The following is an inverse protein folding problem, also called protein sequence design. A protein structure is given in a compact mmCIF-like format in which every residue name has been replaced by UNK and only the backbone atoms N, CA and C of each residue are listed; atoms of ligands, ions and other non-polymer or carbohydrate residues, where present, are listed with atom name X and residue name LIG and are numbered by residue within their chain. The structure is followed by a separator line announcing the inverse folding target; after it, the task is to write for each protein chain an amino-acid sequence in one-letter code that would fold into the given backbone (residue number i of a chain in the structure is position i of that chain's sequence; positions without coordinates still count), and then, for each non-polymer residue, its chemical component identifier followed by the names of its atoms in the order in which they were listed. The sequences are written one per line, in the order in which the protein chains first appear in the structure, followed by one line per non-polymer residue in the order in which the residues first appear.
data_IF_156284299949
#
_entry.id   IF_156284299949
#
_cell.length_a   1.000
_cell.length_b   1.000
_cell.length_c   1.000
_cell.angle_alpha   90.00
_cell.angle_beta   90.00
_cell.angle_gamma   90.00
#
_symmetry.space_group_name_H-M   'P 1'
#
loop_
_entity.id
_entity.type
_entity.pdbx_description
1 polymer ?
#
# COMPACT_ATOMS: atom_id res chain seq x y z
N UNK A 1 -9.74 66.72 8.56
CA UNK A 1 -10.13 65.37 9.68
C UNK A 1 -8.76 64.09 8.85
N UNK A 2 -7.93 64.18 9.52
CA UNK A 2 -6.65 63.40 9.38
C UNK A 2 -7.08 61.81 9.44
N UNK A 3 -6.87 61.01 9.00
CA UNK A 3 -7.21 59.90 8.82
C UNK A 3 -6.03 59.02 9.74
N UNK A 4 -5.98 58.57 10.76
CA UNK A 4 -4.76 58.11 11.63
C UNK A 4 -4.75 56.64 10.80
N UNK A 5 -4.02 56.19 10.12
CA UNK A 5 -3.76 54.71 9.89
C UNK A 5 -3.10 53.84 11.26
N UNK A 6 -4.32 53.22 11.72
CA UNK A 6 -4.16 52.15 12.64
C UNK A 6 -2.57 51.21 11.71
N UNK A 7 -1.54 50.98 13.02
CA UNK A 7 -0.84 50.10 12.55
C UNK A 7 -1.01 48.81 12.51
N UNK A 8 -1.12 48.11 10.89
CA UNK A 8 -1.04 46.62 10.13
C UNK A 8 -0.71 45.91 11.97
N UNK A 9 -1.11 45.06 12.19
CA UNK A 9 -0.71 44.00 13.45
C UNK A 9 0.75 43.55 12.40
N UNK A 10 1.75 43.07 12.77
CA UNK A 10 2.81 42.28 12.16
C UNK A 10 2.17 40.27 11.69
N UNK A 11 2.13 40.38 10.65
CA UNK A 11 2.06 39.25 9.87
C UNK A 11 2.16 38.43 10.68
N UNK A 12 1.94 37.28 11.08
CA UNK A 12 2.12 35.99 11.85
C UNK A 12 2.94 35.46 10.96
N UNK A 13 3.78 34.78 10.92
CA UNK A 13 4.42 33.74 10.14
C UNK A 13 3.38 33.05 9.60
N UNK A 14 3.35 32.01 8.43
CA UNK A 14 2.29 31.45 7.82
C UNK A 14 2.67 29.87 8.72
N UNK A 15 1.98 29.57 9.19
CA UNK A 15 1.89 28.05 10.38
C UNK A 15 2.47 27.05 9.07
N UNK A 16 3.45 26.29 9.53
CA UNK A 16 3.73 24.45 8.94
C UNK A 16 2.43 24.20 8.73
N UNK A 17 2.49 23.43 7.69
CA UNK A 17 1.46 22.38 7.31
C UNK A 17 1.61 20.85 8.16
N UNK A 18 0.55 20.73 8.80
CA UNK A 18 0.18 19.77 9.69
C UNK A 18 0.08 18.53 8.52
N UNK A 19 1.23 17.10 9.41
CA UNK A 19 1.15 16.05 8.82
C UNK A 19 0.42 15.02 9.71
N UNK A 20 -0.52 14.55 9.57
CA UNK A 20 -0.87 13.38 10.13
C UNK A 20 -0.50 11.97 9.49
N UNK A 21 0.37 11.09 10.51
CA UNK A 21 0.72 10.45 10.12
C UNK A 21 -0.27 9.04 10.81
N UNK A 22 -0.55 8.39 9.69
CA UNK A 22 -2.04 7.44 10.29
C UNK A 22 -1.21 5.63 9.55
N UNK A 23 -1.06 5.04 10.93
CA UNK A 23 -0.34 3.91 11.09
C UNK A 23 -1.16 2.94 11.76
N UNK A 24 -0.71 1.38 11.93
CA UNK A 24 -1.38 0.39 12.79
C UNK A 24 -2.43 -0.32 11.87
N UNK A 25 -3.36 -0.32 11.82
CA UNK A 25 -5.15 -0.88 11.25
C UNK A 25 -5.34 -2.32 11.96
N UNK A 26 -6.18 -2.72 11.31
CA UNK A 26 -7.10 -3.86 11.72
C UNK A 26 -6.55 -5.23 10.82
N UNK A 27 -5.64 -4.37 10.08
CA UNK A 27 -4.97 -6.03 9.21
C UNK A 27 -3.92 -6.36 9.77
N UNK A 28 -3.06 -7.86 8.85
CA UNK A 28 -2.13 -8.99 9.61
C UNK A 28 -0.91 -8.01 9.80
N UNK A 29 -0.88 -6.78 8.67
CA UNK A 29 0.57 -6.02 8.73
C UNK A 29 0.91 -5.17 9.55
N UNK A 30 -0.40 -5.02 10.35
CA UNK A 30 -0.59 -3.98 11.72
C UNK A 30 0.86 -3.32 12.29
N UNK A 31 1.98 -4.51 12.81
CA UNK A 31 3.33 -4.12 13.40
C UNK A 31 4.37 -3.57 12.06
N UNK A 32 4.20 -3.73 11.06
CA UNK A 32 5.29 -3.63 9.88
C UNK A 32 4.31 -2.05 9.73
N UNK A 33 3.45 -1.69 9.54
CA UNK A 33 2.61 -0.11 9.72
C UNK A 33 3.07 0.23 10.66
N UNK A 34 3.48 0.10 12.06
CA UNK A 34 3.67 0.69 12.82
C UNK A 34 5.30 1.38 12.55
N UNK A 35 6.26 0.29 12.14
CA UNK A 35 7.69 0.17 11.74
C UNK A 35 8.08 1.20 10.82
N UNK A 36 7.27 1.17 9.52
CA UNK A 36 7.00 2.14 8.65
C UNK A 36 7.05 3.28 9.08
N UNK A 37 5.65 4.06 9.88
CA UNK A 37 5.71 5.05 10.15
C UNK A 37 6.36 5.55 11.32
N UNK A 38 7.49 4.76 12.08
CA UNK A 38 8.54 4.86 12.93
C UNK A 38 9.93 5.90 11.77
N UNK A 39 9.77 4.85 10.62
CA UNK A 39 11.33 5.32 9.49
C UNK A 39 10.29 6.84 8.73
N UNK A 40 9.22 7.37 8.92
CA UNK A 40 8.36 8.09 7.98
C UNK A 40 8.60 9.50 8.87
N UNK A 41 8.32 9.25 10.61
CA UNK A 41 8.33 9.89 11.09
C UNK A 41 9.76 10.50 11.06
N UNK A 42 10.94 9.85 11.09
CA UNK A 42 12.21 10.19 11.48
C UNK A 42 12.44 10.87 10.17
N UNK A 43 12.24 10.64 8.65
CA UNK A 43 12.05 11.35 7.70
C UNK A 43 12.00 12.51 7.21
N UNK A 44 10.84 12.70 8.24
CA UNK A 44 10.01 14.20 8.05
C UNK A 44 10.62 15.37 8.24
N UNK A 45 11.21 16.28 7.35
CA UNK A 45 11.39 17.51 7.41
C UNK A 45 10.95 18.86 8.57
N UNK A 46 11.10 18.16 9.89
CA UNK A 46 10.24 19.36 11.05
C UNK A 46 10.78 20.69 10.96
N UNK A 47 11.42 21.22 9.86
CA UNK A 47 11.70 22.37 9.75
C UNK A 47 10.88 23.13 8.46
N UNK A 48 10.06 22.15 7.52
CA UNK A 48 8.94 22.45 7.27
C UNK A 48 7.49 21.97 7.70
N UNK A 49 7.40 20.98 8.23
CA UNK A 49 6.22 20.07 8.56
C UNK A 49 5.68 20.07 9.89
N UNK A 50 4.86 20.29 10.50
CA UNK A 50 4.14 19.76 11.91
C UNK A 50 3.80 18.56 11.68
N UNK A 51 3.95 17.65 12.94
CA UNK A 51 3.46 16.31 12.58
C UNK A 51 2.31 15.64 14.01
N UNK A 52 1.70 14.97 13.08
CA UNK A 52 0.11 14.39 14.40
C UNK A 52 0.53 12.86 14.08
N UNK A 53 1.30 12.16 15.13
CA UNK A 53 0.58 10.82 15.15
C UNK A 53 -0.26 10.37 15.01
N UNK A 54 -0.76 9.54 14.49
CA UNK A 54 -2.25 8.96 14.96
C UNK A 54 -2.04 7.25 14.30
N UNK A 55 -2.50 6.52 15.65
CA UNK A 55 -2.23 4.87 15.53
C UNK A 55 -3.89 4.57 15.33
N UNK A 56 -3.87 3.34 14.42
CA UNK A 56 -5.27 2.85 14.72
C UNK A 56 -4.68 1.24 14.96
N UNK A 57 -5.80 0.95 16.54
CA UNK A 57 -5.27 -0.09 17.02
C UNK A 57 -5.98 -1.47 16.28
N UNK A 58 -5.51 -2.67 16.55
CA UNK A 58 -6.10 -3.51 15.74
C UNK A 58 -7.69 -3.97 16.07
N UNK A 59 -8.29 -3.59 17.02
CA UNK A 59 -9.93 -3.50 16.70
C UNK A 59 -10.36 -2.24 15.90
N UNK A 60 -9.10 -1.33 15.65
CA UNK A 60 -9.93 -0.48 14.83
C UNK A 60 -10.06 1.65 15.97
N UNK A 61 -10.17 1.38 16.73
CA UNK A 61 -9.75 2.57 17.27
C UNK A 61 -8.83 3.28 17.15
N UNK A 62 -9.33 4.54 16.58
CA UNK A 62 -8.12 5.74 16.72
C UNK A 62 -7.87 6.36 17.56
N UNK A 63 -6.26 5.94 17.85
CA UNK A 63 -5.32 6.71 19.06
C UNK A 63 -4.33 7.52 18.86
N UNK A 64 -4.61 8.94 19.65
CA UNK A 64 -3.21 9.32 19.59
C UNK A 64 -2.09 8.94 20.22
N UNK A 65 -0.89 8.80 19.63
CA UNK A 65 0.54 8.12 20.13
C UNK A 65 1.53 9.06 20.39
N UNK A 66 2.38 9.16 20.82
CA UNK A 66 3.82 9.92 21.06
C UNK A 66 4.52 10.37 19.87
N UNK A 67 4.91 11.18 19.22
CA UNK A 67 5.81 11.30 18.34
C UNK A 67 7.47 10.85 18.96
N UNK A 68 7.55 9.28 19.28
CA UNK A 68 8.31 8.87 19.12
C UNK A 68 9.27 7.60 18.63
N UNK A 69 9.34 8.12 17.24
CA UNK A 69 9.68 6.80 16.38
C UNK A 69 10.72 5.89 16.91
N UNK A 70 11.98 5.55 17.97
CA UNK A 70 12.52 4.39 18.23
C UNK A 70 11.83 3.56 18.67
N UNK A 71 10.49 4.12 19.71
CA UNK A 71 9.74 2.85 20.29
C UNK A 71 8.80 2.14 19.35
N UNK A 72 9.20 2.87 17.74
CA UNK A 72 8.25 2.16 17.05
C UNK A 72 8.87 0.82 15.59
N UNK A 73 10.34 0.89 16.36
CA UNK A 73 11.07 -0.40 15.63
C UNK A 73 10.72 -1.67 16.44
N UNK A 74 11.18 -2.29 15.27
CA UNK A 74 11.00 -4.11 15.36
C UNK A 74 12.49 -4.57 16.77
N UNK A 75 12.06 -5.09 17.98
CA UNK A 75 12.93 -5.15 19.18
C UNK A 75 13.10 -6.61 19.25
N UNK A 76 13.97 -7.73 19.46
CA UNK A 76 14.04 -9.37 19.42
C UNK A 76 13.22 -9.61 18.52
N UNK A 77 13.37 -9.50 17.55
CA UNK A 77 11.99 -9.99 16.51
C UNK A 77 11.02 -9.81 16.96
N UNK A 78 10.11 -8.96 17.61
CA UNK A 78 8.69 -8.64 17.97
C UNK A 78 8.57 -7.42 17.06
N UNK A 79 7.81 -7.25 17.07
CA UNK A 79 7.07 -5.85 16.25
C UNK A 79 6.43 -5.34 17.41
N UNK A 80 5.99 -3.98 16.84
CA UNK A 80 5.48 -2.89 17.89
C UNK A 80 4.28 -2.81 17.60
N UNK A 81 3.60 -2.26 18.52
CA UNK A 81 1.74 -2.63 18.44
C UNK A 81 1.16 -1.23 19.44
N UNK A 82 0.41 -0.40 18.34
CA UNK A 82 -0.16 1.09 18.81
C UNK A 82 -0.67 0.85 20.25
N UNK A 83 -1.71 -0.04 20.73
CA UNK A 83 -1.44 -0.82 21.79
C UNK A 83 -0.83 0.16 22.71
N UNK A 84 0.51 -0.24 22.33
CA UNK A 84 1.68 -0.30 23.76
C UNK A 84 2.36 1.86 23.08
N UNK A 85 1.73 1.98 22.52
CA UNK A 85 2.33 3.31 21.72
C UNK A 85 1.41 4.36 22.07
N UNK A 86 -0.01 4.59 22.59
CA UNK A 86 -0.93 5.35 22.82
C UNK A 86 -1.15 5.67 23.81
N UNK A 87 -1.49 6.99 24.16
CA UNK A 87 -1.61 7.87 25.54
C UNK A 87 -2.37 7.37 26.31
N UNK A 88 -3.67 7.09 25.93
CA UNK A 88 -4.33 6.57 26.42
C UNK A 88 -5.05 5.37 26.17
N UNK A 89 -5.38 3.98 26.66
CA UNK A 89 -6.16 2.99 26.22
C UNK A 89 -7.83 3.00 25.84
N UNK A 90 -8.38 4.39 26.84
CA UNK A 90 -9.52 4.83 26.63
C UNK A 90 -9.87 5.79 25.67
N UNK A 91 -9.09 6.52 25.52
CA UNK A 91 -9.25 7.84 24.72
C UNK A 91 -9.34 7.71 23.20
N UNK A 92 -9.60 8.81 22.29
CA UNK A 92 -9.82 8.69 20.97
C UNK A 92 -9.63 9.59 19.70
N UNK A 93 -8.73 9.50 18.88
CA UNK A 93 -8.90 10.78 17.69
C UNK A 93 -10.15 10.43 16.56
N UNK A 94 -10.93 11.45 17.11
CA UNK A 94 -12.18 11.70 15.53
C UNK A 94 -11.20 12.94 14.48
N UNK A 95 -11.16 12.30 13.18
CA UNK A 95 -11.26 12.85 12.27
C UNK A 95 -12.47 13.40 11.93
N UNK A 96 -12.84 15.02 11.60
CA UNK A 96 -14.39 15.72 10.78
C UNK A 96 -14.50 15.01 9.56
N UNK A 97 -15.75 14.74 9.15
CA UNK A 97 -15.85 14.18 8.16
C UNK A 97 -16.70 15.66 7.36
N UNK A 98 -16.90 16.86 7.68
CA UNK A 98 -17.34 18.60 7.22
C UNK A 98 -15.67 19.08 6.77
N UNK A 99 -15.90 19.01 5.34
CA UNK A 99 -14.85 19.30 5.09
C UNK A 99 -14.68 21.05 4.85
N UNK A 100 -15.44 22.10 5.85
CA UNK A 100 -15.47 23.14 6.16
C UNK A 100 -15.02 23.18 7.29
N UNK A 101 -14.57 21.87 7.93
CA UNK A 101 -13.76 22.09 9.00
C UNK A 101 -13.26 20.55 9.67
N UNK A 102 -11.78 21.44 9.37
CA UNK A 102 -10.26 20.05 9.34
C UNK A 102 -9.43 20.01 10.88
N UNK A 103 -10.48 20.62 12.18
CA UNK A 103 -10.09 20.88 13.63
C UNK A 103 -10.02 18.96 13.72
N UNK A 104 -9.49 18.31 14.08
CA UNK A 104 -9.15 16.87 14.51
C UNK A 104 -9.47 16.83 15.89
N UNK A 105 -10.20 16.51 16.72
CA UNK A 105 -10.70 16.20 17.93
C UNK A 105 -10.07 15.10 18.74
N UNK A 106 -9.63 15.14 20.09
CA UNK A 106 -9.16 13.93 20.62
C UNK A 106 -10.21 13.86 22.16
N UNK A 107 -10.60 13.04 22.10
CA UNK A 107 -12.24 12.43 22.87
C UNK A 107 -11.44 11.19 24.05
N UNK A 108 -11.68 11.72 25.57
CA UNK A 108 -11.86 10.37 26.45
C UNK A 108 -13.06 10.31 27.36
N UNK A 109 -13.34 9.42 27.47
CA UNK A 109 -14.62 9.18 28.43
C UNK A 109 -14.43 9.70 29.87
N UNK A 110 -15.20 10.61 29.93
CA UNK A 110 -15.41 11.63 31.25
C UNK A 110 -14.34 12.85 31.07
N UNK A 111 -14.26 13.01 30.42
CA UNK A 111 -13.26 14.30 29.66
C UNK A 111 -13.67 15.15 28.68
N UNK A 112 -13.62 16.54 28.98
CA UNK A 112 -13.81 17.51 27.86
C UNK A 112 -12.84 17.18 26.39
N UNK A 113 -13.86 16.87 25.55
CA UNK A 113 -13.22 16.77 24.49
C UNK A 113 -11.49 18.15 23.93
N UNK A 114 -10.66 17.75 23.58
CA UNK A 114 -9.65 18.68 23.15
C UNK A 114 -9.49 18.92 21.72
N UNK A 115 -9.57 20.02 21.37
CA UNK A 115 -9.32 19.99 20.09
C UNK A 115 -7.59 19.86 19.67
N UNK A 116 -7.32 19.06 18.75
CA UNK A 116 -5.67 19.24 18.22
C UNK A 116 -5.18 19.92 17.19
N UNK A 117 -6.00 20.83 16.78
CA UNK A 117 -5.45 21.54 15.74
C UNK A 117 -5.86 20.73 14.27
N UNK A 118 -6.18 21.50 13.10
CA UNK A 118 -6.12 21.37 11.56
C UNK A 118 -5.18 20.28 11.45
N UNK A 119 -5.78 19.64 10.34
CA UNK A 119 -4.64 19.00 9.43
C UNK A 119 -4.69 19.16 8.34
N UNK A 120 -3.14 19.32 7.92
CA UNK A 120 -3.38 19.96 6.03
C UNK A 120 -3.14 18.83 5.26
N UNK A 121 -2.56 17.59 5.41
CA UNK A 121 -2.48 16.23 4.92
C UNK A 121 -2.29 14.97 5.76
N UNK A 122 -3.01 13.51 5.32
CA UNK A 122 -2.70 12.35 5.67
C UNK A 122 -1.53 11.68 5.33
N UNK A 123 -0.63 11.82 6.21
CA UNK A 123 -0.16 10.18 5.30
C UNK A 123 0.12 8.64 5.26
N UNK A 124 -0.81 8.34 5.20
CA UNK A 124 -1.30 6.23 5.68
C UNK A 124 -0.09 5.68 5.16
N UNK A 125 0.13 4.80 6.13
CA UNK A 125 1.33 3.98 5.98
C UNK A 125 0.59 2.99 6.74
N UNK A 126 -0.60 2.50 6.19
CA UNK A 126 -1.43 0.96 6.48
C UNK A 126 -1.32 0.29 5.16
N UNK A 127 -1.32 -1.34 5.57
CA UNK A 127 -1.29 -2.06 4.57
C UNK A 127 -2.37 -2.94 4.78
N UNK A 128 -2.59 -3.54 3.52
CA UNK A 128 -3.78 -3.95 3.29
C UNK A 128 -5.20 -3.92 3.41
N UNK A 129 -6.49 -4.60 4.15
CA UNK A 129 -7.26 -3.99 4.32
C UNK A 129 -7.93 -3.12 4.93
N UNK A 130 -8.63 -2.07 4.60
CA UNK A 130 -9.00 -1.34 5.55
C UNK A 130 -7.86 0.07 5.86
N UNK A 131 -6.56 0.47 5.02
CA UNK A 131 -5.70 0.77 4.40
C UNK A 131 -5.14 1.37 3.18
N UNK A 132 -5.33 0.10 2.00
CA UNK A 132 -5.16 -0.02 0.98
C UNK A 132 -5.82 -0.37 -0.08
N UNK A 133 -7.69 -0.71 0.53
CA UNK A 133 -8.62 -0.68 -0.37
C UNK A 133 -9.81 0.04 -0.37
N UNK A 134 -8.97 1.46 -0.27
CA UNK A 134 -10.69 2.34 -0.64
C UNK A 134 -11.17 3.27 0.69
N UNK A 135 -11.19 2.32 1.52
CA UNK A 135 -12.48 2.78 2.79
C UNK A 135 -11.45 3.63 3.66
N UNK A 136 -10.15 3.97 3.52
CA UNK A 136 -9.60 5.05 4.30
C UNK A 136 -9.42 6.60 3.36
N UNK A 137 -9.24 5.67 1.94
CA UNK A 137 -9.68 7.23 1.41
C UNK A 137 -10.60 7.29 1.05
N UNK A 138 -11.73 6.90 0.97
CA UNK A 138 -13.27 7.23 0.80
C UNK A 138 -13.48 8.14 1.81
N UNK A 139 -12.98 8.02 3.37
CA UNK A 139 -13.08 8.74 4.54
C UNK A 139 -12.72 10.34 4.69
N UNK A 140 -11.18 9.80 3.72
CA UNK A 140 -10.57 11.35 3.72
C UNK A 140 -10.91 12.20 2.66
N UNK A 141 -11.43 11.83 1.73
CA UNK A 141 -12.63 12.45 0.71
C UNK A 141 -13.56 13.04 1.34
N UNK A 142 -14.38 11.97 1.83
CA UNK A 142 -15.45 13.02 2.96
C UNK A 142 -15.23 13.91 3.90
N UNK A 143 -13.98 13.98 4.26
CA UNK A 143 -13.05 14.88 5.07
C UNK A 143 -12.96 15.92 4.33
N UNK A 144 -12.97 16.07 2.76
CA UNK A 144 -11.70 16.60 2.03
C UNK A 144 -10.20 17.45 2.80
N UNK A 145 -9.62 16.32 3.46
CA UNK A 145 -8.47 16.42 3.64
C UNK A 145 -7.68 15.44 2.55
N UNK A 146 -6.72 16.83 1.90
CA UNK A 146 -5.36 15.69 1.44
C UNK A 146 -4.50 14.60 1.47
N UNK A 147 -4.31 13.58 0.83
CA UNK A 147 -3.74 12.25 1.69
C UNK A 147 -2.62 11.79 0.51
N UNK A 148 -1.61 11.56 0.96
CA UNK A 148 -0.45 10.74 0.18
C UNK A 148 -0.91 9.39 -0.14
N UNK A 149 -0.43 9.24 -1.83
CA UNK A 149 -1.03 7.79 -2.02
C UNK A 149 -1.96 7.63 -3.42
N UNK A 150 -2.49 6.56 -3.80
CA UNK A 150 -3.58 6.47 -4.44
C UNK A 150 -5.05 6.88 -3.87
N UNK A 151 -6.14 7.02 -4.95
CA UNK A 151 -7.27 7.67 -4.73
C UNK A 151 -7.62 5.99 -4.34
N UNK A 152 -9.82 6.35 -4.29
CA UNK A 152 -10.02 5.84 -3.76
C UNK A 152 -10.31 4.59 -4.86
N UNK A 153 -10.83 4.56 -6.20
CA UNK A 153 -10.94 3.84 -6.87
C UNK A 153 -9.46 2.79 -7.83
N UNK A 154 -8.16 3.41 -7.18
CA UNK A 154 -7.07 3.41 -7.32
C UNK A 154 -6.58 1.65 -6.46
N UNK A 155 -6.96 2.76 -5.20
CA UNK A 155 -6.77 1.51 -4.45
C UNK A 155 -8.13 0.31 -4.24
N UNK A 156 -9.38 0.67 -4.31
CA UNK A 156 -9.75 -0.41 -4.60
C UNK A 156 -9.57 -1.69 -5.94
N UNK A 157 -8.99 -1.03 -6.79
CA UNK A 157 -8.37 -1.91 -7.82
C UNK A 157 -7.10 -2.70 -7.60
N UNK A 158 -6.41 -2.09 -6.96
CA UNK A 158 -5.05 -2.34 -6.46
C UNK A 158 -5.60 -3.61 -5.52
N UNK A 159 -6.50 -3.67 -4.51
CA UNK A 159 -6.50 -4.54 -3.60
C UNK A 159 -7.16 -5.71 -4.28
N UNK A 160 -8.06 -5.91 -5.10
CA UNK A 160 -9.02 -6.64 -5.74
C UNK A 160 -8.07 -7.34 -6.92
N UNK A 161 -7.75 -8.61 -6.65
CA UNK A 161 -6.70 -9.38 -7.78
C UNK A 161 -7.58 -9.29 -9.72
N UNK A 162 -8.41 -9.70 -9.29
CA UNK A 162 -9.24 -9.87 -10.45
C UNK A 162 -9.73 -8.71 -10.78
N UNK A 163 -9.94 -7.55 -10.73
CA UNK A 163 -10.03 -6.10 -11.20
C UNK A 163 -9.15 -5.46 -11.31
N UNK A 164 -8.08 -5.64 -10.68
CA UNK A 164 -6.78 -5.01 -11.34
C UNK A 164 -6.52 -5.75 -12.57
N UNK A 165 -6.35 -7.18 -12.33
CA UNK A 165 -6.05 -7.80 -14.07
C UNK A 165 -7.15 -7.49 -15.13
N UNK A 166 -8.25 -7.41 -14.90
CA UNK A 166 -8.86 -7.15 -16.07
C UNK A 166 -8.72 -5.72 -16.51
N UNK A 167 -8.11 -4.83 -15.71
CA UNK A 167 -8.08 -3.24 -15.78
C UNK A 167 -7.01 -3.41 -16.39
N UNK A 168 -5.81 -4.18 -16.28
CA UNK A 168 -4.51 -4.29 -17.42
C UNK A 168 -4.78 -4.51 -18.41
N UNK A 169 -5.68 -5.80 -18.21
CA UNK A 169 -5.92 -6.67 -19.92
C UNK A 169 -6.85 -5.67 -20.79
N UNK A 170 -7.55 -4.73 -20.35
CA UNK A 170 -8.24 -3.44 -21.07
C UNK A 170 -7.49 -2.86 -21.35
N UNK A 171 -6.49 -2.21 -20.44
CA UNK A 171 -5.47 -1.03 -21.63
C UNK A 171 -3.95 -1.94 -22.10
N UNK A 172 -4.05 -3.20 -22.40
CA UNK A 172 -3.16 -3.75 -23.53
C UNK A 172 -1.93 -4.20 -22.67
N UNK A 173 -1.82 -3.91 -21.09
CA UNK A 173 -0.85 -4.78 -20.12
C UNK A 173 -0.94 -6.51 -20.35
N UNK A 174 0.01 -7.01 -20.18
CA UNK A 174 -0.04 -8.09 -20.20
C UNK A 174 -0.03 -9.16 -18.84
N UNK A 175 -0.77 -9.77 -18.65
CA UNK A 175 -1.41 -10.70 -17.78
C UNK A 175 -1.39 -11.77 -17.58
N UNK A 176 -0.47 -12.60 -16.80
CA UNK A 176 -0.93 -14.25 -16.66
C UNK A 176 -1.98 -14.64 -16.72
N UNK A 177 -2.10 -15.95 -17.38
CA UNK A 177 -3.66 -16.89 -17.66
C UNK A 177 -4.50 -17.03 -15.96
N UNK A 178 -5.54 -16.93 -15.97
CA UNK A 178 -6.04 -16.90 -14.46
C UNK A 178 -7.83 -17.28 -14.52
N UNK A 179 -8.12 -17.53 -13.37
CA UNK A 179 -9.67 -18.25 -13.85
C UNK A 179 -10.52 -17.65 -12.20
N UNK A 180 -11.36 -17.22 -11.62
CA UNK A 180 -11.89 -16.55 -10.84
C UNK A 180 -13.36 -17.60 -10.34
N UNK A 181 -13.01 -18.08 -9.08
CA UNK A 181 -14.24 -18.06 -8.34
C UNK A 181 -15.07 -17.26 -7.32
N UNK A 182 -16.71 -17.07 -7.79
CA UNK A 182 -16.46 -16.27 -7.47
C UNK A 182 -17.57 -16.63 -5.68
N UNK A 183 -18.14 -16.47 -4.93
CA UNK A 183 -19.06 -16.58 -3.65
C UNK A 183 -20.22 -17.50 -4.20
N UNK A 184 -20.69 -16.81 -5.18
CA UNK A 184 -22.59 -16.84 -5.61
C UNK A 184 -21.90 -18.30 -5.86
N UNK A 185 -21.03 -18.32 -7.13
CA UNK A 185 -20.74 -19.74 -8.01
C UNK A 185 -20.71 -20.77 -7.05
N UNK A 186 -19.85 -20.64 -6.21
CA UNK A 186 -19.59 -21.86 -4.89
C UNK A 186 -20.92 -22.08 -4.40
N UNK A 187 -21.60 -21.32 -3.84
CA UNK A 187 -22.77 -21.75 -3.10
C UNK A 187 -23.80 -21.81 -4.18
N UNK A 188 -23.57 -21.64 -5.20
CA UNK A 188 -24.69 -22.20 -5.73
C UNK A 188 -24.56 -23.33 -6.74
N UNK A 189 -23.41 -24.16 -6.83
CA UNK A 189 -22.86 -25.49 -7.91
C UNK A 189 -21.34 -25.52 -7.21
N UNK A 190 -20.94 -26.09 -6.43
CA UNK A 190 -19.44 -25.99 -5.93
C UNK A 190 -18.87 -26.76 -6.78
N UNK A 191 -19.67 -27.97 -7.51
CA UNK A 191 -19.22 -29.02 -8.92
C UNK A 191 -18.77 -28.58 -9.64
N UNK A 192 -19.50 -27.17 -10.27
CA UNK A 192 -18.95 -26.61 -11.68
C UNK A 192 -17.96 -25.64 -11.42
N UNK A 193 -17.90 -25.09 -9.99
CA UNK A 193 -17.03 -24.25 -9.92
C UNK A 193 -15.71 -25.26 -9.83
N UNK A 194 -15.16 -26.52 -8.74
CA UNK A 194 -14.20 -26.99 -9.32
C UNK A 194 -14.21 -27.31 -10.87
N UNK A 195 -14.85 -27.87 -11.58
CA UNK A 195 -14.77 -28.24 -12.49
C UNK A 195 -14.02 -27.29 -13.44
N UNK A 196 -14.32 -25.96 -13.33
CA UNK A 196 -13.82 -24.95 -13.65
C UNK A 196 -12.35 -24.62 -13.51
N UNK A 197 -11.95 -25.25 -11.96
CA UNK A 197 -10.61 -24.99 -12.11
C UNK A 197 -9.85 -26.06 -12.68
N UNK A 198 -10.41 -27.29 -12.51
CA UNK A 198 -9.92 -28.72 -13.21
C UNK A 198 -9.95 -28.41 -15.07
N UNK A 199 -10.77 -27.79 -15.47
CA UNK A 199 -10.81 -27.13 -16.63
C UNK A 199 -9.42 -26.40 -17.08
N UNK A 200 -9.15 -25.25 -16.34
CA UNK A 200 -8.31 -23.85 -16.43
C UNK A 200 -7.25 -25.06 -16.29
N UNK A 201 -7.09 -26.29 -15.23
CA UNK A 201 -5.97 -26.84 -15.55
C UNK A 201 -5.18 -27.65 -16.27
N UNK A 202 -6.29 -28.25 -16.87
CA UNK A 202 -6.17 -28.80 -18.55
C UNK A 202 -5.72 -28.14 -19.56
N UNK A 203 -5.85 -26.86 -19.50
CA UNK A 203 -5.26 -25.84 -20.36
C UNK A 203 -3.72 -25.42 -20.20
N UNK A 204 -3.80 -25.49 -18.61
CA UNK A 204 -2.68 -24.57 -18.51
C UNK A 204 -1.14 -25.27 -17.75
N UNK A 205 -2.06 -26.60 -17.19
CA UNK A 205 -1.12 -27.43 -16.59
C UNK A 205 -0.85 -27.32 -15.14
N UNK A 206 -0.39 -27.81 -14.41
CA UNK A 206 0.34 -28.09 -13.23
C UNK A 206 1.63 -27.06 -13.16
N UNK A 207 2.01 -26.62 -12.06
CA UNK A 207 0.97 -26.09 -10.61
C UNK A 207 0.23 -25.22 -10.98
N UNK A 208 -0.87 -24.97 -10.22
CA UNK A 208 -1.65 -23.81 -10.02
C UNK A 208 -0.98 -22.55 -8.69
N UNK A 209 -1.58 -21.61 -8.65
CA UNK A 209 -1.57 -20.66 -6.90
C UNK A 209 -2.99 -21.11 -6.73
N UNK A 210 -3.51 -21.39 -6.11
CA UNK A 210 -5.06 -21.01 -5.42
C UNK A 210 -4.59 -19.75 -4.24
N UNK A 211 -5.61 -18.43 -4.54
CA UNK A 211 -4.80 -17.07 -3.57
C UNK A 211 -6.63 -16.41 -3.16
N UNK A 212 -6.61 -16.18 -2.12
CA UNK A 212 -7.88 -14.96 -1.84
C UNK A 212 -7.78 -13.81 -3.00
N UNK A 213 -8.65 -13.33 -3.79
CA UNK A 213 -8.63 -12.54 -4.67
C UNK A 213 -7.77 -11.04 -4.01
N UNK A 214 -8.50 -10.73 -2.75
CA UNK A 214 -8.48 -9.56 -1.76
C UNK A 214 -7.50 -9.75 -0.68
N UNK A 215 -6.33 -10.59 -0.51
CA UNK A 215 -5.07 -10.00 0.34
C UNK A 215 -4.18 -9.93 -0.23
N UNK A 216 -2.99 -9.38 0.51
CA UNK A 216 -2.05 -8.91 0.89
C UNK A 216 -0.90 -9.96 1.36
N UNK A 217 0.68 -9.48 1.12
CA UNK A 217 1.37 -10.46 1.90
C UNK A 217 1.86 -12.18 1.99
N UNK A 218 1.09 -12.56 0.58
CA UNK A 218 1.07 -13.92 0.32
C UNK A 218 0.45 -14.50 1.37
N UNK A 219 -0.55 -14.09 2.02
CA UNK A 219 -1.52 -14.57 3.31
C UNK A 219 -2.49 -15.59 2.05
N UNK A 220 -2.49 -17.03 2.75
CA UNK A 220 -3.75 -17.49 2.06
C UNK A 220 -3.50 -18.01 0.96
N UNK A 221 -2.12 -17.82 0.14
CA UNK A 221 -1.77 -18.67 -1.12
C UNK A 221 -1.56 -19.93 -1.49
N UNK A 222 -2.12 -21.11 -1.72
CA UNK A 222 -1.35 -21.82 -1.89
C UNK A 222 -0.84 -22.45 -3.29
N UNK A 223 -0.27 -23.42 -3.61
CA UNK A 223 0.90 -23.48 -5.01
C UNK A 223 0.52 -24.85 -4.93
N UNK A 224 -0.63 -25.81 -5.70
CA UNK A 224 -1.14 -26.84 -6.02
C UNK A 224 -0.21 -27.24 -6.79
N UNK A 225 0.05 -28.65 -7.16
CA UNK A 225 1.12 -29.74 -7.96
C UNK A 225 -0.02 -30.65 -8.55
N UNK A 226 -1.16 -30.94 -7.92
CA UNK A 226 -1.69 -31.82 -8.76
C UNK A 226 -3.39 -32.04 -8.21
N UNK A 227 -4.07 -32.57 -8.44
CA UNK A 227 -5.98 -32.38 -8.09
C UNK A 227 -5.90 -32.78 -6.99
N UNK A 228 -4.90 -33.47 -6.04
CA UNK A 228 -5.20 -34.06 -4.38
C UNK A 228 -5.10 -33.16 -3.43
N UNK A 229 -4.36 -31.82 -4.06
CA UNK A 229 -4.04 -30.59 -3.55
C UNK A 229 -5.17 -29.39 -3.14
N UNK A 230 -6.18 -29.64 -4.15
CA UNK A 230 -6.65 -28.70 -4.63
C UNK A 230 -8.04 -28.33 -3.84
N UNK A 231 -8.68 -29.23 -2.82
CA UNK A 231 -9.80 -29.08 -1.77
C UNK A 231 -9.31 -28.23 -0.63
N UNK A 232 -7.89 -28.75 -0.19
CA UNK A 232 -7.11 -27.94 1.18
C UNK A 232 -7.08 -26.67 0.16
N UNK A 233 -6.23 -26.13 -0.89
CA UNK A 233 -6.16 -25.36 -0.90
C UNK A 233 -6.88 -23.90 -1.23
N UNK A 234 -8.40 -24.55 -1.66
CA UNK A 234 -9.27 -24.21 -1.94
C UNK A 234 -10.02 -23.39 -0.60
N UNK A 235 -9.91 -24.18 0.37
CA UNK A 235 -10.50 -23.76 1.39
C UNK A 235 -9.56 -23.22 2.43
N UNK A 236 -8.15 -23.60 2.68
CA UNK A 236 -7.31 -22.74 2.72
C UNK A 236 -7.62 -20.76 2.55
N UNK A 237 -7.59 -21.05 1.13
CA UNK A 237 -7.96 -19.50 0.20
C UNK A 237 -9.38 -19.17 0.64
N UNK A 238 -10.39 -19.66 1.21
CA UNK A 238 -11.39 -19.34 1.52
C UNK A 238 -11.53 -19.06 2.89
N UNK A 239 -10.85 -18.95 3.90
CA UNK A 239 -10.62 -18.59 5.14
C UNK A 239 -10.20 -17.29 5.06
N UNK A 240 -9.97 -16.72 4.30
CA UNK A 240 -9.08 -15.38 3.99
C UNK A 240 -9.90 -14.18 3.45
N UNK A 241 -10.82 -15.07 1.93
CA UNK A 241 -11.58 -14.33 1.07
C UNK A 241 -12.33 -15.44 0.31
N UNK A 242 -14.25 -15.19 0.70
CA UNK A 242 -14.59 -15.96 -0.39
C UNK A 242 -14.61 -15.66 -1.68
N UNK A 243 -13.89 -14.89 -2.25
CA UNK A 243 -13.43 -14.77 -3.51
C UNK A 243 -11.95 -15.25 -3.50
N UNK A 244 -11.78 -16.07 -4.44
CA UNK A 244 -10.50 -17.15 -4.85
C UNK A 244 -9.91 -16.99 -6.34
N UNK A 245 -9.08 -16.63 -6.92
CA UNK A 245 -8.51 -16.54 -8.17
C UNK A 245 -7.62 -17.42 -7.98
N UNK A 246 -7.35 -18.38 -9.18
CA UNK A 246 -6.78 -19.51 -9.57
C UNK A 246 -5.83 -18.64 -10.65
N UNK A 247 -4.48 -19.33 -10.51
CA UNK A 247 -3.19 -17.95 -11.30
C UNK A 247 -2.91 -19.48 -12.41
N UNK A 248 -2.43 -19.77 -13.38
CA UNK A 248 -1.48 -20.78 -13.72
C UNK A 248 0.16 -20.48 -13.54
N UNK A 249 1.31 -21.38 -13.70
CA UNK A 249 2.56 -20.69 -12.74
C UNK A 249 3.14 -19.90 -14.11
N UNK A 250 4.18 -18.82 -13.82
CA UNK A 250 4.45 -18.06 -14.35
C UNK A 250 6.22 -18.73 -14.28
N UNK A 251 7.07 -19.55 -15.40
CA UNK A 251 8.48 -19.74 -15.33
C UNK A 251 8.88 -18.10 -15.38
N UNK A 252 9.78 -17.69 -14.44
CA UNK A 252 10.73 -16.52 -14.87
C UNK A 252 11.23 -16.06 -13.57
N UNK A 253 12.03 -14.19 -13.68
CA UNK A 253 12.55 -13.82 -12.33
C UNK A 253 11.35 -12.69 -12.26
N UNK A 254 11.38 -12.45 -10.76
CA UNK A 254 10.55 -11.79 -10.15
C UNK A 254 11.43 -10.23 -10.38
N UNK A 255 10.65 -8.82 -10.82
CA UNK A 255 10.96 -7.70 -11.04
C UNK A 255 10.37 -7.02 -10.20
N UNK A 256 10.33 -5.79 -9.36
CA UNK A 256 9.91 -5.08 -9.45
C UNK A 256 9.93 -3.45 -9.53
N UNK A 257 9.11 -2.65 -9.98
CA UNK A 257 9.61 -1.27 -10.37
C UNK A 257 8.76 -0.32 -9.75
N UNK A 258 9.66 0.90 -9.13
CA UNK A 258 8.73 1.72 -8.27
C UNK A 258 7.98 2.83 -9.27
N UNK A 259 6.75 3.51 -9.15
CA UNK A 259 6.71 4.53 -9.86
C UNK A 259 6.41 5.70 -8.88
N UNK A 260 6.72 6.50 -9.40
CA UNK A 260 6.69 8.00 -8.33
C UNK A 260 6.13 9.20 -9.49
N UNK A 261 5.36 10.15 -8.54
CA UNK A 261 4.68 10.96 -9.50
C UNK A 261 5.18 12.42 -9.12
N UNK A 262 5.74 12.56 -10.31
CA UNK A 262 6.18 14.32 -10.33
C UNK A 262 5.67 15.54 -10.68
N UNK A 263 5.86 16.40 -10.68
CA UNK A 263 5.00 17.96 -11.28
C UNK A 263 5.12 17.19 -12.61
N UNK A 264 5.60 17.03 -13.88
CA UNK A 264 5.41 16.44 -15.27
C UNK A 264 5.06 15.07 -15.42
N UNK A 265 4.41 14.41 -14.51
CA UNK A 265 4.09 13.60 -15.03
C UNK A 265 4.27 12.37 -14.24
N UNK A 266 3.83 10.67 -13.99
CA UNK A 266 4.59 9.68 -13.25
C UNK A 266 6.12 9.19 -13.69
N UNK A 267 6.66 8.55 -12.99
CA UNK A 267 8.71 7.92 -13.57
C UNK A 267 8.61 6.64 -12.97
N UNK A 268 9.22 6.56 -13.91
CA UNK A 268 9.75 4.79 -13.12
C UNK A 268 10.84 4.66 -12.16
N UNK A 269 11.42 4.15 -11.23
CA UNK A 269 12.43 3.90 -10.83
C UNK A 269 13.46 3.05 -11.77
N UNK A 270 14.58 2.52 -11.60
CA UNK A 270 15.60 1.36 -11.40
C UNK A 270 14.59 0.31 -10.94
N UNK A 271 14.56 -0.39 -11.97
CA UNK A 271 14.02 -2.04 -11.66
C UNK A 271 14.79 -3.03 -10.05
N UNK A 272 14.01 -3.65 -9.25
CA UNK A 272 14.70 -4.82 -8.38
C UNK A 272 14.26 -5.92 -9.18
N UNK A 273 15.36 -6.73 -8.80
CA UNK A 273 14.92 -8.36 -8.50
C UNK A 273 14.89 -9.19 -7.38
N UNK A 274 13.70 -9.85 -7.53
CA UNK A 274 13.25 -10.38 -6.22
C UNK A 274 13.99 -12.01 -6.46
N UNK A 275 15.72 -12.60 -5.20
CA UNK A 275 15.97 -13.86 -5.72
C UNK A 275 14.91 -14.85 -5.37
N UNK A 276 14.80 -15.71 -6.06
CA UNK A 276 14.16 -16.99 -5.23
C UNK A 276 14.60 -17.37 -3.86
N UNK A 277 13.40 -17.74 -2.93
CA UNK A 277 14.50 -17.77 -1.48
C UNK A 277 14.38 -19.52 -1.56
N UNK A 278 15.32 -19.97 -1.06
CA UNK A 278 15.63 -21.42 -1.02
C UNK A 278 14.89 -22.20 -0.04
N UNK A 279 14.61 -21.24 1.19
CA UNK A 279 13.99 -21.62 2.26
C UNK A 279 12.15 -21.82 2.23
N UNK A 280 12.00 -21.23 1.64
CA UNK A 280 9.91 -21.04 1.35
C UNK A 280 9.98 -21.51 -0.61
N UNK A 281 8.98 -21.80 -0.48
CA UNK A 281 8.34 -21.87 -2.07
C UNK A 281 7.91 -21.28 -2.43
N UNK A 282 7.56 -19.47 -1.85
CA UNK A 282 7.44 -18.31 -2.22
C UNK A 282 7.94 -17.27 -1.83
N UNK A 283 7.85 -16.32 -2.04
CA UNK A 283 8.92 -15.15 -0.92
C UNK A 283 7.33 -14.43 -0.29
N UNK A 284 7.66 -15.05 1.36
CA UNK A 284 6.38 -14.70 2.30
C UNK A 284 6.81 -13.84 2.99
N UNK A 285 5.43 -13.93 4.10
CA UNK A 285 5.86 -12.55 4.71
C UNK A 285 7.65 -12.30 5.86
N UNK A 286 7.72 -13.58 6.58
CA UNK A 286 9.08 -13.90 7.00
C UNK A 286 9.94 -13.19 6.26
N UNK A 287 10.44 -14.09 5.11
CA UNK A 287 11.23 -13.68 4.05
C UNK A 287 11.36 -12.13 3.59
N UNK A 288 10.26 -11.30 3.77
CA UNK A 288 9.63 -9.97 3.80
C UNK A 288 10.06 -9.31 4.43
N UNK A 289 9.93 -9.83 5.83
CA UNK A 289 10.23 -8.66 6.84
C UNK A 289 10.94 -8.69 8.03
N UNK A 290 11.45 -10.34 8.07
CA UNK A 290 12.14 -10.67 9.40
C UNK A 290 13.39 -11.42 8.83
N UNK A 291 13.22 -11.90 7.84
CA UNK A 291 14.60 -12.37 7.24
C UNK A 291 15.40 -12.15 6.10
N UNK A 292 15.09 -10.97 5.36
CA UNK A 292 15.08 -9.86 4.64
C UNK A 292 16.42 -10.52 3.63
N UNK A 293 15.78 -11.50 2.64
CA UNK A 293 16.71 -11.38 1.58
C UNK A 293 17.22 -10.39 0.77
N UNK A 294 18.53 -9.91 0.32
CA UNK A 294 18.58 -8.70 -0.19
C UNK A 294 17.82 -8.50 -1.50
N UNK A 295 17.05 -8.00 -2.40
CA UNK A 295 17.02 -8.24 -3.68
C UNK A 295 18.04 -7.16 -4.67
N UNK A 296 18.21 -7.44 -5.58
CA UNK A 296 19.16 -6.96 -6.58
C UNK A 296 18.78 -5.93 -6.98
N UNK A 297 19.65 -4.36 -6.46
CA UNK A 297 19.07 -3.04 -6.94
C UNK A 297 20.38 -2.72 -7.82
N UNK A 298 20.62 -1.84 -8.76
CA UNK A 298 19.31 -1.95 -10.09
C UNK A 298 19.41 -3.57 -10.06
N UNK A 299 17.82 -4.57 -10.70
CA UNK A 299 17.84 -5.59 -11.39
C UNK A 299 18.90 -5.78 -12.33
N UNK A 300 19.72 -7.12 -12.29
CA UNK A 300 20.55 -7.41 -13.55
C UNK A 300 19.42 -7.49 -15.40
N UNK A 301 19.26 -6.80 -15.62
CA UNK A 301 18.53 -6.55 -16.89
C UNK A 301 19.24 -5.99 -18.32
N UNK A 302 18.93 -6.31 -18.90
CA UNK A 302 19.68 -5.04 -20.33
C UNK A 302 18.81 -4.07 -20.47
N UNK A 303 19.53 -2.84 -21.36
CA UNK A 303 18.90 -1.47 -21.50
C UNK A 303 17.53 -1.53 -22.05
N UNK A 304 17.39 -2.88 -22.43
CA UNK A 304 15.75 -2.37 -23.48
C UNK A 304 15.00 -3.38 -22.40
N UNK A 305 15.38 -4.15 -21.89
CA UNK A 305 14.12 -5.10 -20.75
C UNK A 305 14.11 -3.39 -19.55
N UNK A 306 14.89 -2.87 -19.16
CA UNK A 306 14.94 -1.77 -17.97
C UNK A 306 13.93 -0.95 -18.48
N UNK A 307 14.11 -0.60 -19.71
CA UNK A 307 13.69 1.09 -20.80
C UNK A 307 11.77 -0.03 -20.57
N UNK A 308 11.67 -1.39 -20.83
CA UNK A 308 10.36 -1.98 -21.02
C UNK A 308 9.60 -2.10 -19.70
N UNK A 309 10.41 -2.69 -18.76
CA UNK A 309 9.91 -2.86 -17.29
C UNK A 309 9.12 -1.16 -16.76
N UNK A 310 9.86 -0.13 -16.86
CA UNK A 310 9.51 1.01 -16.61
C UNK A 310 8.54 1.15 -17.22
N UNK A 311 8.46 1.47 -18.28
CA UNK A 311 7.09 2.07 -19.58
C UNK A 311 5.86 0.84 -18.64
N UNK A 312 5.87 -0.08 -18.74
CA UNK A 312 5.24 -1.10 -18.63
C UNK A 312 4.38 -1.12 -16.95
N UNK A 313 5.72 -0.23 -16.08
CA UNK A 313 4.92 -0.07 -14.96
C UNK A 313 4.53 1.34 -14.47
N UNK A 314 4.90 2.17 -15.39
CA UNK A 314 3.92 3.57 -15.43
C UNK A 314 2.78 3.52 -16.36
N UNK A 315 2.38 2.14 -16.99
CA UNK A 315 1.66 2.33 -17.89
C UNK A 315 0.36 1.51 -17.34
N UNK A 316 0.75 0.38 -16.04
CA UNK A 316 -0.28 -0.10 -15.11
C UNK A 316 -0.39 1.28 -14.09
N UNK A 317 0.42 2.62 -13.66
CA UNK A 317 -0.15 3.18 -12.53
C UNK A 317 -1.31 4.31 -13.25
N UNK A 318 -1.06 4.40 -14.41
CA UNK A 318 -1.71 5.17 -15.41
C UNK A 318 -3.23 4.76 -15.50
N UNK A 319 -3.34 3.24 -15.84
CA UNK A 319 -4.19 2.38 -16.32
C UNK A 319 -4.95 1.94 -14.96
N UNK A 320 -4.50 2.05 -13.49
CA UNK A 320 -5.65 1.54 -12.54
C UNK A 320 -5.74 3.18 -12.15
N UNK A 321 -5.46 4.59 -12.41
CA UNK A 321 -5.71 5.60 -12.32
C UNK A 321 -4.89 5.92 -10.89
N UNK A 322 -3.69 5.77 -10.63
CA UNK A 322 -2.75 6.00 -9.60
C UNK A 322 -2.77 7.26 -9.09
N UNK A 323 -2.16 7.94 -8.49
CA UNK A 323 -1.39 8.92 -7.48
C UNK A 323 -0.52 8.60 -6.99
N UNK A 324 0.89 9.14 -6.63
CA UNK A 324 1.76 9.45 -5.59
C UNK A 324 2.75 8.38 -5.94
N UNK A 325 2.53 7.03 -5.60
CA UNK A 325 3.24 6.29 -5.50
C UNK A 325 2.78 4.86 -5.82
N UNK A 326 3.63 3.93 -6.16
CA UNK A 326 2.51 2.91 -6.32
C UNK A 326 4.21 1.97 -6.67
N UNK A 327 4.16 0.51 -6.35
CA UNK A 327 5.10 -0.84 -7.19
C UNK A 327 4.31 -1.62 -7.53
N UNK A 328 5.12 -1.51 -9.00
CA UNK A 328 4.22 -2.90 -9.88
C UNK A 328 5.33 -3.98 -9.98
N UNK A 329 4.75 -5.14 -9.68
CA UNK A 329 5.31 -6.71 -9.75
C UNK A 329 5.49 -6.97 -11.06
N UNK A 330 6.55 -7.30 -11.55
CA UNK A 330 6.27 -8.38 -12.74
C UNK A 330 7.26 -9.76 -12.56
N UNK A 331 6.78 -10.36 -13.39
CA UNK A 331 7.53 -11.58 -13.98
C UNK A 331 8.49 -11.86 -15.33
N UNK A 332 9.57 -11.34 -15.80
CA UNK A 332 10.36 -11.52 -16.56
C UNK A 332 10.30 -12.96 -17.20
N UNK A 333 9.81 -13.72 -18.31
CA UNK A 333 9.55 -15.30 -18.14
C UNK A 333 10.81 -15.17 -18.96
N UNK A 334 11.15 -16.26 -18.95
CA UNK A 334 12.01 -17.50 -19.58
C UNK A 334 11.94 -17.01 -21.27
N UNK A 335 11.08 -16.50 -22.07
CA UNK A 335 10.95 -16.29 -23.69
C UNK A 335 11.28 -14.97 -22.97
N UNK A 336 11.33 -13.42 -22.36
CA UNK A 336 12.19 -12.32 -22.43
C UNK A 336 11.09 -11.21 -22.40
N UNK A 337 10.02 -11.87 -22.06
CA UNK A 337 8.40 -11.16 -22.26
C UNK A 337 7.82 -10.65 -20.23
N UNK A 338 7.48 -9.52 -20.63
CA UNK A 338 7.32 -9.32 -19.21
C UNK A 338 6.20 -9.41 -18.64
N UNK A 339 5.66 -9.51 -17.97
CA UNK A 339 3.90 -9.87 -17.28
C UNK A 339 3.92 -9.79 -15.82
N UNK A 340 2.52 -8.74 -16.09
CA UNK A 340 2.18 -7.90 -14.55
C UNK A 340 1.53 -8.91 -13.76
N UNK A 341 1.74 -8.83 -12.90
CA UNK A 341 1.42 -9.92 -11.92
C UNK A 341 0.47 -8.86 -10.56
N UNK A 342 1.01 -8.15 -10.08
CA UNK A 342 -0.12 -6.66 -9.21
C UNK A 342 0.64 -5.62 -9.04
N UNK A 343 -0.15 -4.70 -8.68
CA UNK A 343 0.27 -3.31 -8.40
C UNK A 343 0.21 -3.42 -6.42
N UNK A 344 0.87 -2.71 -5.96
CA UNK A 344 1.17 -2.47 -4.37
C UNK A 344 1.12 -0.39 -4.03
N UNK A 345 -0.40 -0.35 -4.06
CA UNK A 345 -0.68 1.31 -3.55
C UNK A 345 -0.19 2.10 -2.36
N UNK A 346 0.50 1.12 -1.04
CA UNK A 346 1.17 1.07 -0.50
C UNK A 346 2.13 0.61 0.00
N UNK A 347 3.47 -0.02 -0.90
CA UNK A 347 4.39 -0.74 -1.26
C UNK A 347 5.50 -0.46 0.39
N UNK A 348 5.71 -1.55 0.76
CA UNK A 348 6.88 -1.52 1.68
C UNK A 348 7.73 -0.47 1.95
N UNK A 349 7.36 0.36 3.00
CA UNK A 349 7.99 2.07 3.10
C UNK A 349 9.03 2.10 4.19
N UNK A 350 9.76 1.31 4.87
CA UNK A 350 11.24 1.83 5.07
C UNK A 350 12.37 1.81 4.71
N UNK A 351 13.08 2.20 4.79
CA UNK A 351 14.55 2.06 4.06
C UNK A 351 14.98 1.58 3.30
N UNK A 352 15.16 0.29 4.21
CA UNK A 352 15.47 -0.96 3.37
C UNK A 352 14.35 -1.53 2.86
N UNK A 353 13.44 -1.29 2.54
CA UNK A 353 11.96 -1.81 1.53
C UNK A 353 12.90 -1.81 -0.08
N UNK A 354 12.06 -2.17 -0.77
CA UNK A 354 13.01 -2.58 -1.99
C UNK A 354 11.95 -0.63 -2.96
N UNK A 355 10.98 -0.28 -2.74
CA UNK A 355 10.07 1.16 -3.00
C UNK A 355 11.29 1.92 -3.01
N UNK A 356 11.86 1.95 -1.45
CA UNK A 356 12.86 3.28 -1.11
C UNK A 356 14.49 2.93 -1.86
N UNK A 357 14.65 2.12 -1.83
CA UNK A 357 15.72 1.35 -2.26
C UNK A 357 16.37 1.47 -4.24
N UNK A 358 14.93 1.20 -4.62
CA UNK A 358 14.90 1.12 -5.89
C UNK A 358 15.23 2.93 -6.29
N UNK A 359 14.12 4.02 -5.39
CA UNK A 359 14.43 5.20 -5.27
C UNK A 359 15.49 5.88 -5.25
N UNK A 360 16.52 5.39 -4.32
CA UNK A 360 17.51 5.74 -3.60
C UNK A 360 18.68 5.24 -5.20
N UNK A 361 18.58 4.63 -5.30
CA UNK A 361 19.39 4.02 -6.87
C UNK A 361 19.35 4.82 -7.79
N UNK A 362 17.62 5.36 -8.00
CA UNK A 362 17.84 6.08 -8.97
C UNK A 362 17.74 7.49 -8.48
N UNK A 363 18.67 8.00 -7.37
CA UNK A 363 19.01 9.55 -7.27
C UNK A 363 18.00 10.46 -6.42
N UNK A 364 16.72 9.25 -5.91
CA UNK A 364 16.22 10.14 -4.93
C UNK A 364 16.48 10.05 -3.51
N UNK A 365 16.68 10.42 -2.33
CA UNK A 365 17.16 9.57 -0.83
C UNK A 365 15.73 9.75 -0.16
N UNK A 366 15.90 8.93 0.87
CA UNK A 366 14.45 8.53 1.62
C UNK A 366 13.75 9.84 2.16
N UNK A 367 14.45 10.83 2.62
CA UNK A 367 13.67 11.83 3.41
C UNK A 367 13.42 13.03 1.83
N UNK A 368 14.19 13.08 0.77
CA UNK A 368 13.12 13.66 -0.54
C UNK A 368 12.03 13.14 -0.93
N UNK A 369 12.26 11.56 -1.02
CA UNK A 369 10.79 10.77 -0.98
C UNK A 369 9.78 10.98 -0.42
N UNK A 370 10.18 11.11 1.02
CA UNK A 370 8.65 11.43 1.79
C UNK A 370 8.64 13.26 1.78
N UNK A 371 9.31 14.12 1.43
CA UNK A 371 8.98 15.50 1.49
C UNK A 371 8.30 15.72 -0.26
N UNK A 372 9.08 14.76 -1.19
CA UNK A 372 7.95 15.03 -2.86
C UNK A 372 6.65 14.69 -2.37
N UNK A 373 6.48 13.10 -1.65
CA UNK A 373 5.03 13.21 -1.24
C UNK A 373 4.24 13.57 -0.71
N UNK A 374 4.60 14.32 0.45
CA UNK A 374 3.74 15.40 1.10
C UNK A 374 3.57 16.73 -0.09
N UNK A 375 4.58 17.06 -0.56
CA UNK A 375 4.26 18.05 -1.47
C UNK A 375 3.31 17.80 -2.48
N UNK A 376 3.40 16.53 -3.01
CA UNK A 376 2.17 16.23 -4.06
C UNK A 376 1.14 16.23 -3.77
N UNK A 377 0.44 15.70 -2.28
CA UNK A 377 -0.40 14.99 -1.86
C UNK A 377 -1.13 17.11 -1.59
N UNK A 378 -0.13 17.56 -0.61
CA UNK A 378 -1.03 19.65 -0.72
C UNK A 378 -1.00 20.53 -1.91
N UNK A 379 -0.77 19.75 -3.48
CA UNK A 379 -1.07 20.31 -4.08
C UNK A 379 -2.57 19.60 -4.82
N UNK A 380 -2.60 18.69 -4.64
CA UNK A 380 -4.16 18.30 -4.91
C UNK A 380 -4.96 18.41 -4.88
N UNK A 381 -5.93 18.77 -5.31
CA UNK A 381 -7.48 19.14 -4.99
C UNK A 381 -8.00 17.75 -4.74
N UNK A 382 -9.17 18.34 -3.67
CA UNK A 382 -10.05 17.38 -3.22
C UNK A 382 -10.85 17.07 -4.03
N UNK A 383 -11.20 15.85 -3.74
CA UNK A 383 -12.58 15.53 -4.56
C UNK A 383 -12.63 14.71 -5.67
N UNK A 384 -13.63 13.65 -6.32
CA UNK A 384 -13.77 13.25 -7.38
C UNK A 384 -12.26 12.48 -8.26
N UNK A 385 -11.74 11.54 -7.43
CA UNK A 385 -10.25 11.09 -7.41
C UNK A 385 -10.64 9.35 -8.35
#
# INVERSE_FOLDING_TARGET
MSTENLPQSPEQPPRKPRVAVVFGGRSSEHGISVVTAGAVLRAIDRTKYDVLPIGITRDGRWALTADEPDRMAIVDRRQPDVEQLAESSEGGVILPVDPANREVVYSEPGSVPKALGEVDVVFPVLHGPYGEDGTLQGLLELSGVPYVGAGVLASAVGQDKEYMKRVFTSFGLPVGPYVVIRPREWERDESAARKKIIDFAGEHGWPLFIKPARAGSSIGITKVDSLEGLDEAIEEAQRHDPKIIVEALLRGREIECGVLEFEDGPRASVPAEIPPVQSHAYYDFEAKYIDSTPGLVPAPLTPEQTAEVQRLAVDAFEAASCEGLVRADFFLTEDGEFVINEINTMPGFTPISMYPQMWEASGVAYPELVDRLIGAALRRPTGLR
#
